data_IF_545987667932
#
_entry.id   IF_545987667932
#
_cell.length_a   1.000
_cell.length_b   1.000
_cell.length_c   1.000
_cell.angle_alpha   90.00
_cell.angle_beta   90.00
_cell.angle_gamma   90.00
#
_symmetry.space_group_name_H-M   'P 1'
#
loop_
_entity.id
_entity.type
_entity.pdbx_description
1 polymer ?
#
# COMPACT_ATOMS: atom_id res chain seq x y z
N UNK A 1 -24.55 -3.72 25.88
CA UNK A 1 -23.68 -4.76 25.60
C UNK A 1 -22.18 -4.36 24.82
N UNK A 2 -21.17 -4.63 25.23
CA UNK A 2 -20.37 -4.12 24.50
C UNK A 2 -20.30 -4.75 22.80
N UNK A 3 -19.04 -4.21 21.96
CA UNK A 3 -19.14 -4.28 20.40
C UNK A 3 -19.04 -6.00 20.11
N UNK A 4 -19.82 -6.51 18.61
CA UNK A 4 -19.46 -7.55 18.45
C UNK A 4 -17.98 -7.79 18.05
N UNK A 5 -17.31 -9.28 17.83
CA UNK A 5 -16.08 -9.49 17.75
C UNK A 5 -16.63 -10.37 16.38
N UNK A 6 -15.76 -10.22 15.34
CA UNK A 6 -15.55 -11.07 14.29
C UNK A 6 -14.04 -11.29 13.97
N UNK A 7 -13.90 -12.50 13.82
CA UNK A 7 -12.65 -13.00 13.40
C UNK A 7 -12.48 -13.32 11.82
N UNK A 8 -11.26 -13.10 10.71
CA UNK A 8 -11.28 -13.72 9.63
C UNK A 8 -11.40 -15.15 10.08
N UNK A 9 -11.39 -16.14 9.34
CA UNK A 9 -11.20 -17.11 8.72
C UNK A 9 -10.06 -17.57 9.20
N UNK A 10 -9.52 -18.31 9.65
CA UNK A 10 -8.11 -19.21 10.57
C UNK A 10 -7.31 -19.76 8.94
N UNK A 11 -8.12 -20.50 8.30
CA UNK A 11 -7.57 -20.97 7.46
C UNK A 11 -7.24 -19.75 6.10
N UNK A 12 -8.20 -19.05 5.68
CA UNK A 12 -8.13 -17.91 5.12
C UNK A 12 -6.71 -17.30 5.27
N UNK A 13 -6.45 -16.80 6.92
CA UNK A 13 -5.04 -16.18 7.51
C UNK A 13 -4.11 -16.94 7.23
N UNK A 14 -4.32 -18.02 7.08
CA UNK A 14 -3.03 -19.19 6.81
C UNK A 14 -2.16 -19.20 5.52
N UNK A 15 -3.38 -19.02 4.70
CA UNK A 15 -3.31 -18.76 3.58
C UNK A 15 -2.58 -17.80 2.86
N UNK A 16 -3.31 -16.90 3.36
CA UNK A 16 -2.76 -15.17 3.43
C UNK A 16 -0.96 -15.20 3.82
N UNK A 17 -0.92 -15.86 5.25
CA UNK A 17 0.59 -15.58 5.61
C UNK A 17 1.43 -16.60 4.30
N UNK A 18 1.25 -17.71 4.08
CA UNK A 18 2.16 -18.60 3.16
C UNK A 18 1.77 -17.60 1.80
N UNK A 19 1.15 -17.16 1.00
CA UNK A 19 1.40 -16.11 -0.07
C UNK A 19 2.37 -15.32 -0.05
N UNK A 20 2.50 -14.31 1.21
CA UNK A 20 2.93 -13.17 1.65
C UNK A 20 4.48 -13.64 1.46
N UNK A 21 4.46 -14.78 2.65
CA UNK A 21 6.13 -15.25 2.92
C UNK A 21 6.46 -15.45 1.15
N UNK A 22 6.04 -16.32 0.44
CA UNK A 22 6.42 -16.92 -1.38
C UNK A 22 6.97 -15.62 -1.63
N UNK A 23 5.84 -14.27 -1.40
CA UNK A 23 6.24 -12.97 -2.09
C UNK A 23 7.17 -12.73 -1.41
N UNK A 24 7.64 -12.60 -0.27
CA UNK A 24 8.75 -11.81 0.46
C UNK A 24 9.89 -13.00 -0.62
N UNK A 25 9.94 -14.19 -0.38
CA UNK A 25 10.78 -15.21 -0.51
C UNK A 25 11.59 -14.87 -2.08
N UNK A 26 10.48 -14.93 -3.01
CA UNK A 26 10.71 -14.14 -4.19
C UNK A 26 11.84 -13.40 -4.35
N UNK A 27 11.14 -11.86 -3.85
CA UNK A 27 11.66 -10.42 -3.68
C UNK A 27 13.45 -10.50 -2.78
N UNK A 28 13.51 -11.07 -2.23
CA UNK A 28 14.82 -11.48 -1.38
C UNK A 28 15.60 -12.44 -2.20
N UNK A 29 15.26 -13.38 -3.08
CA UNK A 29 15.70 -14.23 -4.13
C UNK A 29 15.80 -13.02 -4.81
N UNK A 30 15.22 -12.35 -5.25
CA UNK A 30 15.81 -11.20 -6.70
C UNK A 30 16.61 -10.62 -6.50
N UNK A 31 16.43 -9.90 -5.07
CA UNK A 31 17.60 -9.04 -4.65
C UNK A 31 18.81 -9.76 -4.47
N UNK A 32 18.95 -10.56 -3.92
CA UNK A 32 19.99 -11.48 -3.86
C UNK A 32 20.49 -11.72 -5.77
N UNK A 33 20.19 -11.83 -6.17
CA UNK A 33 20.34 -12.47 -7.50
C UNK A 33 21.14 -11.00 -7.87
N UNK A 34 20.62 -9.61 -7.98
CA UNK A 34 20.74 -8.47 -8.52
C UNK A 34 21.94 -8.18 -7.65
N UNK A 35 22.27 -8.25 -6.30
CA UNK A 35 23.61 -8.58 -5.48
C UNK A 35 24.60 -8.97 -6.07
N UNK A 36 24.31 -10.71 -6.86
CA UNK A 36 25.80 -11.26 -7.23
C UNK A 36 25.67 -10.78 -9.09
N UNK A 37 25.06 -10.21 -9.62
CA UNK A 37 25.18 -9.46 -11.30
C UNK A 37 25.87 -8.26 -10.74
N UNK A 38 25.73 -7.39 -10.06
CA UNK A 38 26.24 -6.01 -9.56
C UNK A 38 27.34 -5.92 -9.48
N UNK A 39 27.54 -7.00 -8.34
CA UNK A 39 28.73 -6.51 -7.04
C UNK A 39 30.05 -7.49 -7.71
N UNK A 40 31.28 -7.18 -7.78
CA UNK A 40 32.65 -8.22 -8.20
C UNK A 40 31.96 -9.60 -6.36
N UNK A 41 32.51 -10.78 -6.67
CA UNK A 41 32.19 -11.78 -5.95
C UNK A 41 32.93 -11.33 -4.48
N UNK A 42 33.89 -11.01 -4.66
CA UNK A 42 34.79 -10.30 -3.53
C UNK A 42 33.62 -9.34 -2.47
N UNK A 43 33.06 -8.68 -3.09
CA UNK A 43 31.84 -7.75 -2.31
C UNK A 43 30.92 -8.24 -1.95
N UNK A 44 29.50 -9.67 -2.53
CA UNK A 44 28.92 -10.08 -2.12
C UNK A 44 28.90 -10.76 -1.00
N UNK A 45 29.88 -11.24 -0.35
CA UNK A 45 30.14 -12.00 0.65
C UNK A 45 30.14 -11.51 2.02
N UNK A 46 30.09 -9.68 1.69
CA UNK A 46 29.97 -8.60 2.75
C UNK A 46 29.27 -8.54 2.99
N UNK A 47 28.23 -8.07 2.02
CA UNK A 47 27.00 -7.27 1.96
C UNK A 47 26.02 -8.15 2.08
N UNK A 48 25.70 -9.29 1.12
CA UNK A 48 24.47 -10.22 1.98
C UNK A 48 24.00 -10.56 3.32
N UNK A 49 25.22 -10.87 4.30
CA UNK A 49 24.66 -11.00 5.41
C UNK A 49 24.10 -9.54 6.15
N UNK A 50 24.61 -8.28 5.62
CA UNK A 50 24.15 -6.86 6.29
C UNK A 50 22.55 -6.81 5.43
N UNK A 51 22.50 -6.92 4.39
CA UNK A 51 21.24 -7.33 4.05
C UNK A 51 20.36 -7.96 4.66
N UNK A 52 20.53 -9.52 5.02
CA UNK A 52 19.83 -9.81 5.31
C UNK A 52 19.35 -9.67 7.20
N UNK A 53 20.46 -9.45 7.58
CA UNK A 53 20.07 -8.91 9.01
C UNK A 53 19.48 -7.32 9.33
N UNK A 54 19.98 -6.69 7.99
CA UNK A 54 19.41 -5.00 8.34
C UNK A 54 17.75 -5.48 7.60
N UNK A 55 17.37 -6.79 6.77
CA UNK A 55 15.77 -6.74 6.82
C UNK A 55 15.15 -7.46 7.51
N UNK A 56 15.98 -8.39 8.53
CA UNK A 56 15.42 -9.04 9.73
C UNK A 56 15.58 -8.18 11.15
N UNK A 57 16.82 -7.09 10.91
CA UNK A 57 16.43 -6.87 12.88
C UNK A 57 15.62 -5.37 12.64
N UNK A 58 15.21 -4.95 11.25
CA UNK A 58 13.67 -3.84 11.15
C UNK A 58 12.52 -4.17 11.27
N UNK A 59 12.37 -6.12 11.18
CA UNK A 59 11.16 -6.50 11.46
C UNK A 59 11.20 -7.07 13.29
N UNK A 60 12.51 -8.11 13.07
CA UNK A 60 11.91 -8.24 14.70
C UNK A 60 11.93 -6.94 15.33
N UNK A 61 12.41 -6.46 15.80
CA UNK A 61 11.77 -4.84 16.80
C UNK A 61 10.94 -4.33 16.39
N UNK A 62 10.29 -4.61 15.01
CA UNK A 62 9.11 -3.53 15.09
C UNK A 62 7.84 -4.71 15.19
N UNK A 63 8.12 -6.01 15.10
CA UNK A 63 7.66 -6.99 15.59
C UNK A 63 6.57 -7.38 17.18
N UNK A 64 7.93 -7.67 17.82
CA UNK A 64 7.44 -8.09 19.26
C UNK A 64 6.94 -6.71 19.96
N UNK A 65 6.68 -5.46 19.35
CA UNK A 65 5.92 -4.49 20.52
C UNK A 65 4.83 -4.03 20.12
N UNK A 66 4.36 -4.62 18.88
CA UNK A 66 2.75 -4.89 18.06
C UNK A 66 2.24 -5.09 18.94
N UNK A 67 1.98 -6.57 19.04
CA UNK A 67 1.20 -7.70 19.70
C UNK A 67 0.61 -6.83 21.08
N UNK A 68 1.24 -6.61 21.78
CA UNK A 68 0.99 -5.51 23.15
C UNK A 68 0.20 -4.75 23.51
N UNK A 69 0.35 -3.82 22.22
CA UNK A 69 -0.32 -2.57 22.14
C UNK A 69 -1.66 -2.86 21.20
N UNK A 70 -2.15 -3.47 20.63
CA UNK A 70 -3.35 -3.97 19.67
C UNK A 70 -4.42 -4.92 20.49
N UNK A 71 -3.57 -5.51 21.52
CA UNK A 71 -4.38 -6.62 22.63
C UNK A 71 -5.13 -5.23 23.60
N UNK A 72 -4.70 -4.78 23.99
CA UNK A 72 -4.93 -3.45 24.87
C UNK A 72 -6.09 -2.45 23.72
N UNK A 73 -5.99 -1.92 22.54
CA UNK A 73 -6.93 -1.38 21.85
C UNK A 73 -8.06 -1.98 21.62
N UNK A 74 -8.28 -3.29 21.33
CA UNK A 74 -9.23 -4.33 20.94
C UNK A 74 -10.04 -4.48 22.44
N UNK A 75 -9.26 -4.70 23.33
CA UNK A 75 -10.49 -4.70 24.26
C UNK A 75 -11.17 -3.61 24.80
N UNK A 76 -10.53 -2.19 24.93
CA UNK A 76 -10.98 -0.86 25.03
C UNK A 76 -12.12 -0.59 23.96
N UNK A 77 -11.86 -0.99 22.72
CA UNK A 77 -13.35 -0.83 21.60
C UNK A 77 -14.20 -1.75 21.99
N UNK A 78 -14.11 -2.94 22.14
CA UNK A 78 -15.01 -3.95 22.67
C UNK A 78 -15.86 -3.01 24.02
N UNK A 79 -15.11 -2.94 25.18
CA UNK A 79 -16.00 -2.81 26.04
C UNK A 79 -16.49 -0.86 25.60
N UNK A 80 -15.95 0.08 25.41
CA UNK A 80 -16.80 1.29 24.94
C UNK A 80 -17.36 1.58 23.80
N UNK A 81 -17.74 0.29 23.05
CA UNK A 81 -18.46 0.89 21.59
C UNK A 81 -19.93 -0.71 21.77
N UNK A 82 -20.83 0.45 21.58
CA UNK A 82 -22.13 -0.51 21.42
C UNK A 82 -22.44 -2.25 21.07
N UNK A 83 -23.01 -2.86 20.95
CA UNK A 83 -23.31 -4.19 20.04
C UNK A 83 -23.77 -3.59 18.54
N UNK A 84 -23.90 -2.79 18.09
CA UNK A 84 -23.93 -1.92 16.88
C UNK A 84 -23.05 -2.31 16.36
N UNK A 85 -21.76 -2.39 16.73
CA UNK A 85 -20.80 -2.32 16.23
C UNK A 85 -19.83 -3.71 16.24
N UNK A 86 -19.09 -3.66 15.30
CA UNK A 86 -18.28 -5.08 15.03
C UNK A 86 -16.98 -4.63 14.53
N UNK A 87 -16.28 -5.31 16.03
CA UNK A 87 -14.31 -5.25 15.68
C UNK A 87 -14.17 -6.70 14.75
N UNK A 88 -13.34 -5.88 13.68
CA UNK A 88 -12.39 -7.05 13.04
C UNK A 88 -10.90 -6.97 13.29
N UNK A 89 -9.91 -7.74 14.33
CA UNK A 89 -8.32 -7.28 14.60
C UNK A 89 -7.98 -8.28 13.53
N UNK A 90 -6.69 -7.54 13.08
CA UNK A 90 -5.46 -7.71 12.45
C UNK A 90 -6.08 -8.87 10.82
N UNK A 91 -6.85 -7.78 10.36
CA UNK A 91 -7.25 -7.85 8.91
C UNK A 91 -6.66 -7.61 7.72
N UNK A 92 -6.09 -9.12 7.32
CA UNK A 92 -5.24 -9.01 5.75
C UNK A 92 -6.34 -9.09 4.57
N UNK A 93 -6.01 -8.77 3.52
CA UNK A 93 -6.43 -8.18 2.20
C UNK A 93 -5.86 -8.10 1.18
N UNK A 94 -6.57 -8.98 0.10
CA UNK A 94 -5.27 -8.55 -1.40
C UNK A 94 -6.03 -7.65 -2.10
N UNK A 95 -6.18 -6.46 -2.41
CA UNK A 95 -7.30 -5.80 -3.13
C UNK A 95 -6.43 -5.88 -4.91
N UNK A 96 -5.35 -6.66 -4.99
CA UNK A 96 -4.69 -6.95 -6.33
C UNK A 96 -3.88 -7.94 -6.31
N UNK A 97 -3.59 -8.89 -7.56
CA UNK A 97 -2.69 -9.94 -7.23
C UNK A 97 -1.07 -9.48 -6.78
N UNK A 98 -0.89 -10.06 -5.76
CA UNK A 98 0.66 -9.94 -5.06
C UNK A 98 0.46 -8.42 -4.01
N UNK A 99 -0.87 -7.63 -3.99
CA UNK A 99 -0.93 -6.65 -3.23
C UNK A 99 -1.38 -6.63 -1.89
N UNK A 100 -0.68 -6.97 -0.82
CA UNK A 100 -1.40 -6.85 0.00
C UNK A 100 -1.40 -5.89 1.30
N UNK A 101 -2.47 -6.14 2.14
CA UNK A 101 -2.37 -4.96 3.44
C UNK A 101 -2.83 -5.76 4.30
N UNK A 102 -2.26 -4.78 5.44
CA UNK A 102 -2.71 -5.62 7.14
C UNK A 102 -3.51 -4.21 7.70
N UNK A 103 -4.64 -4.72 8.21
CA UNK A 103 -5.08 -3.12 9.43
C UNK A 103 -5.40 -3.79 10.22
N UNK A 104 -4.85 -3.63 11.82
CA UNK A 104 -4.93 -3.81 12.97
C UNK A 104 -5.55 -3.92 13.61
N UNK A 105 -6.83 -2.93 13.17
CA UNK A 105 -8.36 -2.85 13.71
C UNK A 105 -9.17 -2.33 12.62
N UNK A 106 -10.14 -3.29 12.26
CA UNK A 106 -11.65 -2.41 11.29
C UNK A 106 -12.26 -2.30 12.48
N UNK A 107 -13.38 -1.36 12.52
CA UNK A 107 -14.36 -1.10 13.04
C UNK A 107 -15.59 -1.03 12.26
N UNK A 108 -16.68 -1.38 12.68
CA UNK A 108 -17.65 -1.32 11.86
C UNK A 108 -18.84 -0.91 11.97
N UNK A 109 -19.78 0.28 12.04
CA UNK A 109 -20.62 0.68 12.56
C UNK A 109 -21.69 0.98 11.96
N UNK A 110 -22.46 2.30 12.88
CA UNK A 110 -23.82 3.33 12.34
C UNK A 110 -23.30 4.15 11.57
N UNK A 111 -21.89 4.48 12.25
CA UNK A 111 -21.59 6.16 11.46
C UNK A 111 -20.35 5.57 10.05
N UNK A 112 -20.28 4.42 9.99
CA UNK A 112 -19.33 3.83 8.85
C UNK A 112 -18.23 3.07 9.23
N UNK A 113 -17.19 3.12 9.07
CA UNK A 113 -16.59 1.72 8.79
C UNK A 113 -14.63 3.33 9.30
N UNK A 114 -14.42 2.10 10.50
CA UNK A 114 -12.83 3.16 10.64
C UNK A 114 -11.99 1.82 10.84
N UNK A 115 -11.09 2.21 9.77
CA UNK A 115 -9.60 1.65 9.87
C UNK A 115 -8.10 2.41 10.67
N UNK A 116 -8.22 1.68 11.85
CA UNK A 116 -7.36 1.71 12.76
C UNK A 116 -5.41 1.18 13.31
N UNK A 117 -4.59 2.14 12.78
CA UNK A 117 -3.37 2.11 12.71
C UNK A 117 -3.06 2.03 14.30
N UNK A 118 -2.65 1.00 14.62
CA UNK A 118 -1.92 1.27 16.06
C UNK A 118 -0.55 1.34 16.05
N UNK A 119 -0.14 1.93 17.15
CA UNK A 119 1.74 1.80 17.17
C UNK A 119 1.97 2.12 18.64
N UNK A 120 2.54 0.81 18.69
CA UNK A 120 3.17 0.34 20.24
C UNK A 120 4.92 1.65 20.22
N UNK A 121 4.64 2.58 19.47
CA UNK A 121 6.23 3.65 20.13
C UNK A 121 6.04 4.17 21.10
N UNK A 122 7.00 3.63 22.20
CA UNK A 122 7.58 4.49 23.18
C UNK A 122 8.28 5.73 22.76
N UNK A 123 8.21 6.84 23.55
CA UNK A 123 9.08 8.21 23.46
C UNK A 123 8.46 9.26 23.21
N UNK A 124 8.76 10.36 22.49
CA UNK A 124 8.02 11.52 21.97
C UNK A 124 8.03 11.56 20.81
N UNK A 125 7.07 11.88 20.22
CA UNK A 125 6.98 12.32 18.93
C UNK A 125 6.01 12.72 18.23
N UNK A 126 6.74 13.92 17.21
CA UNK A 126 5.96 14.74 16.58
C UNK A 126 5.50 14.81 15.00
N UNK A 127 4.63 14.85 14.65
CA UNK A 127 3.89 14.52 13.19
C UNK A 127 3.43 15.93 13.06
N UNK A 128 3.49 16.22 11.12
CA UNK A 128 3.24 17.39 10.66
C UNK A 128 3.07 17.23 9.29
N UNK A 129 1.84 17.16 8.62
CA UNK A 129 1.81 17.10 7.61
C UNK A 129 2.01 15.68 7.02
N UNK A 130 1.91 14.74 7.52
CA UNK A 130 2.36 13.07 7.94
C UNK A 130 3.73 13.11 7.24
N UNK A 131 4.72 13.92 7.60
CA UNK A 131 6.14 14.19 8.21
C UNK A 131 5.88 13.61 9.22
N UNK A 132 6.42 12.87 10.08
CA UNK A 132 7.04 12.27 11.52
C UNK A 132 8.81 12.41 11.45
N UNK A 133 8.59 12.47 12.71
CA UNK A 133 9.87 12.68 13.77
C UNK A 133 9.54 11.66 15.04
N UNK A 134 11.04 11.31 15.66
CA UNK A 134 11.02 11.34 17.00
C UNK A 134 12.27 11.82 17.85
N UNK A 135 11.89 11.91 18.71
CA UNK A 135 13.02 12.37 19.90
C UNK A 135 14.25 11.41 20.03
N UNK A 136 15.22 11.77 19.81
CA UNK A 136 16.57 10.92 19.99
C UNK A 136 17.17 11.30 21.00
N UNK A 137 17.79 11.67 22.16
CA UNK A 137 18.50 12.10 23.05
C UNK A 137 17.92 14.43 22.61
N UNK A 138 18.68 15.17 22.41
CA UNK A 138 18.36 16.19 22.72
C UNK A 138 17.96 16.36 20.75
N UNK A 139 18.05 15.58 19.99
CA UNK A 139 17.51 15.64 18.52
C UNK A 139 16.22 15.47 18.06
N UNK A 140 15.31 15.91 17.05
CA UNK A 140 14.33 15.16 16.43
C UNK A 140 14.73 14.59 15.22
N UNK A 141 14.71 13.45 15.03
CA UNK A 141 15.11 12.70 13.93
C UNK A 141 13.84 11.65 12.87
N UNK A 142 14.04 12.36 11.83
CA UNK A 142 12.98 11.57 10.86
C UNK A 142 12.71 9.67 11.30
N UNK A 143 11.78 9.61 11.18
CA UNK A 143 10.62 8.13 11.19
C UNK A 143 10.06 7.82 10.52
N UNK A 144 9.42 6.18 10.36
CA UNK A 144 8.39 6.42 9.40
C UNK A 144 7.06 7.07 9.99
N UNK A 145 5.81 7.28 9.01
CA UNK A 145 4.60 8.02 8.82
C UNK A 145 3.40 6.93 9.19
N UNK A 146 3.36 7.12 10.44
CA UNK A 146 2.10 6.45 10.40
C UNK A 146 1.06 6.33 9.91
N UNK A 147 0.98 8.14 9.46
CA UNK A 147 -0.43 8.29 8.84
C UNK A 147 -0.63 8.24 7.18
N UNK A 148 1.38 7.93 6.50
CA UNK A 148 1.48 8.07 5.17
C UNK A 148 0.56 6.06 5.58
N UNK A 149 1.38 5.35 6.25
CA UNK A 149 0.96 3.76 6.13
C UNK A 149 -0.49 3.61 6.23
N UNK A 150 -1.20 4.05 6.93
CA UNK A 150 -3.03 4.57 6.79
C UNK A 150 -3.52 5.16 6.13
N UNK A 151 -2.93 5.71 5.43
CA UNK A 151 -3.59 6.90 4.37
C UNK A 151 -3.85 5.28 2.68
N UNK A 152 -2.18 4.83 2.99
CA UNK A 152 -2.30 3.70 1.96
C UNK A 152 -3.08 2.28 2.47
N UNK A 153 -3.60 2.14 3.27
CA UNK A 153 -4.27 0.95 3.89
C UNK A 153 -5.76 2.07 3.69
N UNK A 154 -5.84 2.91 3.62
CA UNK A 154 -7.46 3.31 2.96
C UNK A 154 -7.52 3.60 1.76
N UNK A 155 -6.50 3.63 0.38
CA UNK A 155 -6.74 3.65 -0.47
C UNK A 155 -6.63 2.46 -1.37
N UNK A 156 -5.93 1.43 -0.59
CA UNK A 156 -6.16 -0.23 -0.81
C UNK A 156 -7.43 -0.66 -0.14
N UNK A 157 -7.88 -0.65 0.98
CA UNK A 157 -9.25 -0.98 1.13
C UNK A 157 -10.53 -0.40 0.13
N UNK A 158 -10.52 0.56 -0.06
CA UNK A 158 -11.60 1.27 -0.85
C UNK A 158 -11.51 0.47 -2.37
N UNK A 159 -10.47 0.05 -2.55
CA UNK A 159 -10.09 -0.48 -4.09
C UNK A 159 -10.66 -2.27 -3.58
N UNK A 160 -10.63 -2.79 -2.49
CA UNK A 160 -10.58 -3.94 -2.39
C UNK A 160 -12.21 -4.00 -2.42
N UNK A 161 -13.04 -3.13 -1.38
CA UNK A 161 -14.16 -2.74 -0.94
C UNK A 161 -15.17 -2.76 -2.57
N UNK A 162 -14.40 -2.00 -3.51
CA UNK A 162 -15.30 -1.46 -4.75
C UNK A 162 -15.41 -3.25 -5.51
N UNK A 163 -13.75 -3.81 -5.68
CA UNK A 163 -14.06 -5.35 -6.44
C UNK A 163 -14.83 -6.08 -5.76
N UNK A 164 -15.45 -5.99 -4.42
CA UNK A 164 -15.92 -7.10 -4.19
C UNK A 164 -17.24 -6.66 -3.46
N UNK A 165 -17.85 -5.27 -4.02
CA UNK A 165 -19.29 -5.19 -4.03
C UNK A 165 -19.44 -4.48 -5.00
N UNK A 166 -18.46 -4.46 -6.35
CA UNK A 166 -19.31 -4.16 -7.55
C UNK A 166 -19.58 -2.82 -8.25
N UNK A 167 -19.50 -2.26 -6.75
CA UNK A 167 -20.20 -0.85 -6.63
C UNK A 167 -19.95 -0.09 -5.27
N UNK A 168 -19.21 1.28 -5.03
CA UNK A 168 -18.92 2.05 -4.02
C UNK A 168 -19.74 3.14 -3.86
N UNK A 169 -21.30 3.08 -3.12
CA UNK A 169 -21.84 4.61 -3.37
C UNK A 169 -20.72 5.60 -2.42
N UNK A 170 -20.86 6.59 -3.19
CA UNK A 170 -20.37 8.18 -2.22
C UNK A 170 -20.37 8.21 -1.00
N UNK A 171 -21.51 7.63 -0.61
CA UNK A 171 -21.53 7.86 1.10
C UNK A 171 -21.10 7.11 1.39
N UNK A 172 -20.50 5.51 0.95
CA UNK A 172 -20.25 4.73 1.67
C UNK A 172 -18.46 4.79 1.71
N UNK A 173 -18.00 5.25 0.53
CA UNK A 173 -16.52 5.85 0.09
C UNK A 173 -15.86 7.26 1.43
N UNK A 174 -17.02 8.39 1.69
CA UNK A 174 -16.68 8.85 2.59
C UNK A 174 -17.03 8.51 4.29
N UNK A 175 -17.61 7.53 4.38
CA UNK A 175 -17.71 6.89 5.81
C UNK A 175 -16.66 6.12 6.00
N UNK A 176 -15.64 6.08 5.27
CA UNK A 176 -14.34 5.17 5.72
C UNK A 176 -13.61 6.27 6.35
N UNK A 177 -13.06 6.16 7.46
CA UNK A 177 -12.15 6.95 8.77
C UNK A 177 -11.29 5.55 8.70
N UNK A 178 -9.45 6.79 8.35
CA UNK A 178 -8.48 6.21 8.53
C UNK A 178 -8.18 7.17 10.30
N UNK A 179 -7.77 5.94 11.10
CA UNK A 179 -7.23 6.70 12.39
C UNK A 179 -5.70 6.21 12.88
N UNK A 180 -5.08 6.82 13.03
CA UNK A 180 -3.66 6.85 14.28
C UNK A 180 -4.21 6.49 15.80
N UNK A 181 -3.82 5.66 15.74
CA UNK A 181 -3.28 5.38 17.81
C UNK A 181 -2.35 4.86 18.55
N UNK A 182 -1.42 5.52 18.63
CA UNK A 182 -0.75 5.43 19.82
C UNK A 182 -1.07 4.56 21.24
N UNK A 183 0.04 3.59 21.36
CA UNK A 183 -0.63 3.48 23.04
C UNK A 183 0.42 3.28 23.71
N UNK A 184 1.92 3.39 23.63
CA UNK A 184 2.78 3.42 24.74
C UNK A 184 3.46 5.18 24.21
N UNK A 185 2.87 5.90 23.27
CA UNK A 185 3.72 7.02 23.48
C UNK A 185 3.52 8.20 24.95
N UNK A 186 4.74 8.45 25.20
CA UNK A 186 5.08 9.56 26.52
C UNK A 186 4.37 10.51 25.83
N UNK A 187 4.75 11.13 24.96
CA UNK A 187 4.47 12.95 24.28
C UNK A 187 4.34 12.18 22.60
N UNK A 188 3.37 13.47 22.24
CA UNK A 188 2.50 12.84 21.46
C UNK A 188 2.14 14.65 20.78
N UNK A 189 2.31 15.19 19.30
CA UNK A 189 2.07 16.34 18.97
C UNK A 189 1.65 16.17 17.49
N UNK A 190 0.65 16.06 16.79
CA UNK A 190 0.04 15.42 15.64
C UNK A 190 -0.44 16.53 15.40
N UNK A 191 0.43 17.78 14.30
CA UNK A 191 -0.31 18.59 13.66
C UNK A 191 -0.63 18.83 12.00
N UNK A 192 -2.02 19.04 11.62
CA UNK A 192 -2.08 19.27 10.01
C UNK A 192 -2.01 18.07 9.23
N UNK A 193 -2.30 16.92 10.06
CA UNK A 193 -2.20 15.10 9.57
C UNK A 193 -3.07 15.19 8.89
N UNK A 194 -3.32 14.05 7.36
CA UNK A 194 -4.13 13.60 7.30
C UNK A 194 -5.53 12.89 7.88
N UNK A 195 -5.05 12.42 9.12
CA UNK A 195 -6.03 11.46 9.41
C UNK A 195 -5.98 12.27 11.34
N UNK A 196 -7.04 11.95 12.11
CA UNK A 196 -6.86 12.21 13.47
C UNK A 196 -5.78 11.10 14.05
N UNK A 197 -5.23 11.64 14.94
CA UNK A 197 -4.59 10.65 15.70
C UNK A 197 -4.47 10.92 17.16
N UNK A 198 -4.77 9.65 17.63
CA UNK A 198 -4.79 9.21 19.60
C UNK A 198 -3.95 9.31 20.15
N UNK A 199 -3.33 8.87 21.36
CA UNK A 199 -2.50 8.53 22.10
C UNK A 199 -3.71 7.81 23.25
N UNK A 200 -4.72 7.71 23.34
CA UNK A 200 -5.75 6.77 24.10
C UNK A 200 -6.65 6.27 23.75
N UNK A 201 -6.72 5.01 23.75
CA UNK A 201 -7.82 3.94 23.11
C UNK A 201 -9.44 4.28 23.58
N UNK A 202 -9.35 5.43 24.85
CA UNK A 202 -10.67 5.93 25.53
C UNK A 202 -11.31 7.01 24.24
N UNK A 203 -9.75 7.89 24.51
CA UNK A 203 -10.21 9.06 23.67
C UNK A 203 -10.75 8.96 22.36
N UNK A 204 -10.26 7.48 21.53
CA UNK A 204 -10.89 7.64 20.63
C UNK A 204 -12.29 6.53 20.31
N UNK A 205 -11.95 6.07 21.16
CA UNK A 205 -13.55 4.98 21.44
C UNK A 205 -14.29 6.55 21.18
N UNK A 206 -14.59 7.59 22.27
CA UNK A 206 -15.15 8.57 22.23
C UNK A 206 -15.38 9.40 20.89
N UNK A 207 -14.36 9.69 20.46
CA UNK A 207 -14.24 10.43 18.55
C UNK A 207 -15.15 9.21 18.46
N UNK A 208 -15.00 7.99 18.09
CA UNK A 208 -15.98 7.07 17.30
C UNK A 208 -17.44 7.43 17.50
N UNK A 209 -17.91 6.59 18.72
CA UNK A 209 -18.98 7.22 18.99
C UNK A 209 -19.95 9.01 18.63
N UNK A 210 -18.65 9.71 19.06
CA UNK A 210 -19.48 11.38 18.39
C UNK A 210 -19.54 11.71 17.14
N UNK A 211 -18.51 10.62 15.91
CA UNK A 211 -19.14 11.09 15.38
C UNK A 211 -20.00 11.39 14.29
N UNK A 212 -20.34 12.23 13.72
CA UNK A 212 -21.71 12.75 12.52
C UNK A 212 -21.77 11.82 12.24
N UNK A 213 -23.51 11.25 11.38
CA UNK A 213 -23.39 10.83 10.73
C UNK A 213 -24.19 10.78 9.40
N UNK A 214 -23.37 11.28 8.57
CA UNK A 214 -23.75 11.33 7.23
C UNK A 214 -24.32 10.30 6.58
N UNK A 215 -24.28 9.52 6.59
CA UNK A 215 -24.82 7.92 6.32
C UNK A 215 -25.08 7.28 7.39
N UNK A 216 -26.24 6.66 7.27
CA UNK A 216 -26.33 5.86 8.66
C UNK A 216 -26.14 3.96 8.21
N UNK A 217 -25.37 3.31 8.35
CA UNK A 217 -24.95 1.82 7.91
C UNK A 217 -26.05 1.16 8.72
N UNK A 218 -27.13 0.86 7.87
CA UNK A 218 -28.00 -0.25 8.37
C UNK A 218 -27.52 -1.59 9.05
N UNK A 219 -28.30 -2.07 10.45
CA UNK A 219 -27.37 -3.41 10.86
C UNK A 219 -27.25 -4.70 9.56
N UNK A 220 -28.15 -4.82 8.59
CA UNK A 220 -28.04 -5.65 7.55
C UNK A 220 -26.13 -5.40 6.93
N UNK A 221 -26.40 -3.82 6.34
CA UNK A 221 -24.78 -3.39 5.77
C UNK A 221 -23.32 -3.69 6.86
N UNK A 222 -23.70 -3.41 7.73
CA UNK A 222 -22.44 -3.79 8.76
C UNK A 222 -21.82 -4.90 9.04
N UNK A 223 -23.43 -6.30 9.62
CA UNK A 223 -23.14 -7.57 8.96
C UNK A 223 -22.67 -8.07 7.56
N UNK A 224 -23.03 -7.29 6.78
CA UNK A 224 -22.36 -7.85 4.82
C UNK A 224 -20.79 -7.53 4.84
N UNK A 225 -20.46 -6.03 5.41
CA UNK A 225 -19.34 -5.87 5.49
C UNK A 225 -18.48 -6.41 6.10
N UNK A 226 -18.60 -6.65 7.29
CA UNK A 226 -17.74 -7.44 8.31
C UNK A 226 -17.54 -8.95 7.71
N UNK A 227 -18.77 -9.74 7.33
CA UNK A 227 -19.14 -11.25 6.35
C UNK A 227 -17.78 -11.16 5.28
N UNK A 228 -18.24 -9.84 4.31
CA UNK A 228 -17.20 -9.69 3.08
C UNK A 228 -15.90 -9.95 3.44
N UNK A 229 -15.35 -9.07 5.16
CA UNK A 229 -14.06 -9.16 5.39
C UNK A 229 -13.46 -10.26 5.90
N UNK A 230 -14.11 -10.73 6.93
CA UNK A 230 -14.06 -11.99 7.76
C UNK A 230 -13.88 -12.95 6.66
N UNK A 231 -13.92 -13.47 5.28
CA UNK A 231 -14.27 -14.55 4.96
C UNK A 231 -13.63 -13.98 3.63
N UNK A 232 -12.77 -12.88 3.27
CA UNK A 232 -12.09 -12.64 2.22
C UNK A 232 -11.07 -13.70 1.42
N UNK A 233 -11.39 -13.95 0.62
CA UNK A 233 -10.11 -14.66 -0.18
C UNK A 233 -8.84 -13.70 -1.06
N UNK A 234 -7.80 -14.45 -0.88
CA UNK A 234 -6.56 -14.23 -1.73
C UNK A 234 -7.29 -13.87 -3.27
N UNK A 235 -6.84 -13.07 -3.86
CA UNK A 235 -7.25 -12.85 -5.25
C UNK A 235 -7.50 -14.29 -6.72
N UNK A 236 -6.63 -14.92 -5.96
CA UNK A 236 -6.24 -16.43 -6.80
C UNK A 236 -6.55 -17.92 -5.87
N UNK A 237 -7.65 -17.41 -4.60
CA UNK A 237 -8.12 -18.77 -4.38
C UNK A 237 -9.10 -19.74 -5.06
N UNK A 238 -8.90 -19.19 -6.56
CA UNK A 238 -9.58 -20.78 -7.37
C UNK A 238 -8.44 -21.63 -7.25
N UNK A 239 -9.03 -22.57 -6.91
CA UNK A 239 -8.07 -24.02 -6.84
C UNK A 239 -7.37 -23.98 -8.55
N UNK A 240 -6.31 -24.48 -8.35
CA UNK A 240 -4.85 -25.00 -9.50
C UNK A 240 -4.87 -23.37 -10.31
N UNK A 241 -3.71 -22.94 -10.32
CA UNK A 241 -3.22 -21.73 -10.97
C UNK A 241 -2.39 -23.26 -12.03
N UNK A 242 -3.12 -22.87 -13.66
CA UNK A 242 -2.10 -23.75 -14.91
C UNK A 242 -1.12 -23.72 -14.10
N UNK A 243 -0.33 -25.10 -14.48
CA UNK A 243 1.09 -25.55 -14.09
C UNK A 243 1.76 -23.75 -15.59
N UNK A 244 2.67 -23.49 -15.32
CA UNK A 244 3.23 -22.55 -16.45
C UNK A 244 3.52 -23.57 -17.61
N UNK A 245 3.09 -24.57 -17.74
CA UNK A 245 3.23 -25.31 -19.18
C UNK A 245 1.71 -25.47 -19.68
N UNK A 246 0.69 -25.30 -19.26
CA UNK A 246 -1.05 -25.50 -19.92
C UNK A 246 -1.60 -23.98 -20.00
N UNK A 247 -1.17 -23.17 -19.89
CA UNK A 247 -1.47 -21.95 -21.09
C UNK A 247 -1.47 -22.07 -22.00
N UNK A 248 -1.99 -21.53 -22.84
CA UNK A 248 -1.69 -21.93 -24.75
C UNK A 248 -0.82 -20.63 -25.08
N UNK A 249 0.27 -21.16 -25.22
CA UNK A 249 1.12 -20.07 -26.10
C UNK A 249 0.31 -19.12 -26.83
N UNK A 250 0.03 -18.08 -26.18
CA UNK A 250 -0.16 -17.06 -26.82
C UNK A 250 0.73 -16.22 -27.80
N UNK A 251 1.10 -17.26 -28.76
CA UNK A 251 1.41 -16.50 -30.26
C UNK A 251 0.97 -15.29 -30.64
N UNK A 252 1.67 -13.84 -30.20
CA UNK A 252 1.26 -12.67 -30.56
C UNK A 252 0.03 -12.43 -31.49
N UNK A 253 -1.04 -12.72 -31.35
CA UNK A 253 -2.41 -11.88 -32.19
C UNK A 253 -1.70 -10.82 -32.16
N UNK A 254 -1.85 -10.42 -33.60
CA UNK A 254 -1.91 -9.17 -34.53
C UNK A 254 -3.13 -8.35 -34.22
N UNK A 255 -2.62 -6.95 -33.57
CA UNK A 255 -3.65 -5.98 -33.58
C UNK A 255 -2.92 -4.54 -34.30
N UNK A 256 -2.81 -4.35 -35.37
CA UNK A 256 -2.55 -3.38 -36.13
C UNK A 256 -0.91 -2.63 -35.68
N UNK A 257 -0.23 -3.37 -36.60
CA UNK A 257 1.00 -2.86 -36.83
C UNK A 257 0.74 -2.01 -38.13
N UNK A 258 0.62 -0.36 -37.34
CA UNK A 258 0.63 0.98 -38.45
C UNK A 258 2.27 1.30 -38.50
N UNK A 259 2.65 0.37 -39.10
CA UNK A 259 4.22 0.62 -39.96
C UNK A 259 4.14 2.24 -40.71
N UNK A 260 4.59 2.88 -39.52
CA UNK A 260 5.18 4.18 -40.32
C UNK A 260 6.61 4.07 -40.82
N UNK A 261 7.35 3.98 -41.89
CA UNK A 261 8.55 3.10 -42.22
C UNK A 261 9.98 4.29 -41.57
N UNK A 262 10.54 3.48 -41.43
CA UNK A 262 11.95 3.12 -40.69
C UNK A 262 12.57 3.87 -39.99
N UNK A 263 12.97 3.14 -39.02
CA UNK A 263 14.10 3.51 -37.77
C UNK A 263 13.93 2.56 -36.96
N UNK A 264 14.99 2.08 -36.54
CA UNK A 264 15.00 0.49 -35.55
C UNK A 264 15.29 1.57 -34.28
N UNK A 265 14.29 2.19 -33.81
CA UNK A 265 13.93 2.86 -32.05
C UNK A 265 13.01 2.01 -31.59
N UNK A 266 13.97 1.86 -30.39
CA UNK A 266 12.44 1.28 -29.08
C UNK A 266 12.07 2.69 -28.10
N UNK A 267 11.08 2.71 -28.37
CA UNK A 267 10.06 4.37 -28.33
C UNK A 267 9.28 3.58 -27.16
N UNK A 268 9.14 4.70 -25.71
CA UNK A 268 8.43 4.19 -24.51
C UNK A 268 8.21 5.20 -24.16
N UNK A 269 6.48 5.64 -23.88
CA UNK A 269 6.05 6.75 -23.06
C UNK A 269 5.77 6.76 -21.66
N UNK A 270 5.88 7.85 -21.14
CA UNK A 270 5.77 8.24 -19.55
C UNK A 270 5.25 8.83 -19.19
N UNK A 271 5.13 9.76 -17.29
CA UNK A 271 5.30 10.72 -16.94
C UNK A 271 6.38 10.73 -15.63
N UNK A 272 6.35 12.35 -15.59
CA UNK A 272 7.40 12.59 -14.33
C UNK A 272 6.78 12.60 -13.18
N UNK A 273 7.57 12.21 -12.08
CA UNK A 273 6.85 12.36 -10.61
C UNK A 273 5.63 13.84 -10.73
N UNK A 274 5.66 15.04 -11.46
CA UNK A 274 4.89 15.75 -11.75
C UNK A 274 3.62 16.04 -12.50
N UNK A 275 3.35 14.38 -13.37
CA UNK A 275 2.88 14.39 -14.25
C UNK A 275 3.00 14.88 -15.57
N UNK A 276 4.32 15.36 -15.92
CA UNK A 276 4.68 15.66 -17.11
C UNK A 276 4.86 14.84 -18.02
N UNK A 277 3.91 14.54 -19.40
CA UNK A 277 4.63 13.35 -20.24
C UNK A 277 5.48 13.77 -21.00
N UNK A 278 6.43 12.27 -21.28
CA UNK A 278 7.69 12.62 -21.61
C UNK A 278 7.59 11.59 -22.89
N UNK A 279 8.68 11.48 -24.31
CA UNK A 279 8.85 10.00 -24.70
C UNK A 279 10.36 9.58 -24.55
N UNK A 280 10.79 8.33 -24.78
CA UNK A 280 11.75 8.28 -24.45
C UNK A 280 11.90 6.78 -25.58
N UNK A 281 14.05 7.50 -26.37
CA UNK A 281 14.21 6.57 -27.20
C UNK A 281 15.31 6.27 -27.30
N UNK A 282 15.26 4.47 -27.33
CA UNK A 282 16.60 4.31 -27.13
C UNK A 282 17.24 4.03 -28.74
N UNK A 283 18.46 4.79 -28.83
CA UNK A 283 18.97 4.81 -30.06
C UNK A 283 19.91 6.16 -30.08
N UNK A 284 20.26 6.54 -31.31
CA UNK A 284 21.08 7.48 -31.33
C UNK A 284 20.24 8.94 -30.83
N UNK A 285 20.97 10.03 -31.35
CA UNK A 285 20.40 11.62 -31.01
C UNK A 285 19.24 11.57 -32.16
N UNK A 286 19.58 10.69 -33.68
CA UNK A 286 19.05 11.65 -34.81
C UNK A 286 17.84 10.79 -34.91
N UNK A 287 17.68 9.17 -34.48
CA UNK A 287 16.64 8.60 -34.06
C UNK A 287 15.38 9.06 -33.31
N UNK A 288 16.02 9.77 -31.76
CA UNK A 288 15.16 10.63 -31.36
C UNK A 288 14.34 11.91 -31.79
N UNK A 289 15.34 12.35 -32.77
CA UNK A 289 14.81 13.60 -33.25
C UNK A 289 13.86 13.06 -34.20
N UNK A 290 14.04 12.12 -35.30
CA UNK A 290 12.74 11.63 -35.77
C UNK A 290 11.76 11.24 -35.49
N UNK A 291 11.76 10.63 -34.23
CA UNK A 291 10.21 10.47 -33.95
C UNK A 291 9.65 11.40 -33.23
N UNK A 292 11.11 12.17 -32.43
CA UNK A 292 10.06 13.78 -32.40
C UNK A 292 9.58 14.63 -33.45
N UNK A 293 10.07 14.54 -34.49
CA UNK A 293 8.63 14.95 -35.48
C UNK A 293 7.99 14.28 -35.70
N UNK A 294 7.73 12.85 -35.80
CA UNK A 294 6.64 11.84 -36.38
C UNK A 294 5.49 11.91 -35.03
N UNK A 295 5.53 12.88 -33.84
CA UNK A 295 5.27 13.03 -33.12
C UNK A 295 4.46 14.45 -33.13
N UNK A 296 5.33 15.56 -33.42
CA UNK A 296 4.49 16.75 -33.86
C UNK A 296 3.62 16.97 -34.98
N UNK A 297 3.84 16.08 -36.50
CA UNK A 297 3.09 15.58 -37.31
C UNK A 297 1.75 15.41 -36.94
N UNK A 298 1.86 14.12 -35.50
CA UNK A 298 0.63 13.81 -35.08
C UNK A 298 -0.26 14.68 -34.24
N UNK A 299 0.52 16.00 -34.48
CA UNK A 299 -0.36 17.59 -33.49
C UNK A 299 0.04 17.12 -32.19
N UNK A 300 1.47 16.72 -31.57
CA UNK A 300 1.49 17.20 -30.24
C UNK A 300 2.90 18.28 -30.12
N UNK A 301 2.70 18.97 -28.86
CA UNK A 301 3.40 20.14 -28.58
C UNK A 301 5.07 19.08 -27.98
N UNK A 302 6.06 19.58 -28.44
CA UNK A 302 7.23 18.30 -28.09
C UNK A 302 8.23 19.43 -27.57
N UNK A 303 8.85 19.43 -26.65
CA UNK A 303 10.60 20.36 -26.24
C UNK A 303 11.39 19.11 -27.28
N UNK A 304 12.50 19.97 -26.44
CA UNK A 304 13.65 19.33 -27.35
C UNK A 304 14.52 18.10 -26.71
N UNK A 305 15.07 17.04 -27.45
CA UNK A 305 15.55 16.02 -27.48
C UNK A 305 16.81 16.35 -26.05
N UNK A 306 16.45 15.67 -25.42
CA UNK A 306 17.70 15.70 -24.17
C UNK A 306 17.72 13.92 -23.85
N UNK A 307 19.49 13.93 -23.57
CA UNK A 307 20.21 12.75 -23.32
C UNK A 307 19.42 12.28 -21.51
N UNK A 308 18.94 11.07 -21.69
CA UNK A 308 19.09 10.30 -20.36
C UNK A 308 20.14 10.30 -19.95
N UNK A 309 20.41 10.46 -18.32
CA UNK A 309 21.98 10.68 -17.39
C UNK A 309 21.71 9.16 -16.71
N UNK A 310 20.84 8.55 -16.92
CA UNK A 310 20.71 7.12 -16.47
C UNK A 310 20.65 5.72 -16.99
N UNK A 311 20.25 5.86 -18.20
CA UNK A 311 20.05 5.00 -19.33
C UNK A 311 21.02 5.57 -20.63
N UNK A 312 22.19 4.60 -20.77
CA UNK A 312 23.37 4.96 -21.52
C UNK A 312 22.79 4.70 -23.14
N UNK A 313 22.71 5.09 -24.13
CA UNK A 313 22.15 5.37 -25.04
C UNK A 313 20.57 5.60 -25.45
N UNK A 314 20.20 6.53 -24.56
CA UNK A 314 18.93 6.24 -24.74
C UNK A 314 18.70 8.14 -24.43
N UNK A 315 17.54 8.80 -25.20
CA UNK A 315 17.04 9.90 -25.20
C UNK A 315 15.34 10.06 -24.91
N UNK A 316 15.56 11.24 -24.99
CA UNK A 316 13.98 12.02 -24.19
C UNK A 316 13.82 13.25 -24.63
N UNK A 317 11.88 13.38 -24.84
CA UNK A 317 11.59 14.79 -24.87
C UNK A 317 10.24 14.89 -24.72
N UNK A 318 9.98 15.84 -23.81
CA UNK A 318 8.38 16.12 -23.25
C UNK A 318 7.67 16.32 -24.34
N UNK A 319 6.34 16.18 -24.06
CA UNK A 319 5.25 16.51 -24.80
C UNK A 319 4.60 17.63 -23.66
N UNK A 320 4.13 19.01 -24.20
CA UNK A 320 4.15 20.00 -23.83
C UNK A 320 2.66 20.45 -23.59
#
# INVERSE_FOLDING_TARGET
MPARVMRQNKEIKELFRQRIQEKIAREKEVMQKRIDEELPSWISWAIKPLAGYAFDSKRRRDSDKGEGGEGQASLNFWLFLSKEWILVNDVVLEPEPEEFIQIDHVLIGPPGIFLVETKAWEGAFLGFKDHWKRKEGNKWVRCKSPTKQNLRHLRLFKKWLYENFNYLSPDMEETIYPVVLFTRAKWLKANECSMPVFNSPIALAWHIRRQGKIFVYPPALVERVAEKIVNALPCHAVENPPSELDLPRNDPVETDKQQASGCKADVKTGRTKNGRPYVKVTGSKEDAEKVRKEYEEKGYNTGTVQKDRYTKGTWFFYLE
#
